data_IF_665248449943
#
_entry.id   IF_665248449943
#
_cell.length_a   1.000
_cell.length_b   1.000
_cell.length_c   1.000
_cell.angle_alpha   90.00
_cell.angle_beta   90.00
_cell.angle_gamma   90.00
#
_symmetry.space_group_name_H-M   'P 1'
#
loop_
_entity.id
_entity.type
_entity.pdbx_description
1 polymer ?
#
# COMPACT_ATOMS: atom_id res chain seq x y z
N UNK A 1 30.63 2.92 3.08
CA UNK A 1 29.37 3.85 2.19
C UNK A 1 28.00 2.96 2.80
N UNK A 2 27.58 3.94 3.73
CA UNK A 2 26.10 3.59 4.36
C UNK A 2 25.34 3.95 3.05
N UNK A 3 24.64 3.06 2.05
CA UNK A 3 23.49 3.48 0.92
C UNK A 3 22.51 3.32 2.14
N UNK A 4 22.12 4.04 2.98
CA UNK A 4 20.53 4.17 3.33
C UNK A 4 19.46 4.50 2.70
N UNK A 5 19.08 3.14 2.51
CA UNK A 5 18.06 2.64 1.21
C UNK A 5 16.40 3.47 1.47
N UNK A 6 17.00 4.48 1.05
CA UNK A 6 15.68 5.71 1.49
C UNK A 6 14.38 5.05 1.24
N UNK A 7 13.97 3.97 1.60
CA UNK A 7 12.42 3.61 1.24
C UNK A 7 11.58 3.71 2.10
N UNK A 8 11.14 4.86 2.02
CA UNK A 8 10.39 6.01 2.82
C UNK A 8 8.68 4.82 2.38
N UNK A 9 7.63 5.13 2.89
CA UNK A 9 6.25 5.31 2.52
C UNK A 9 6.15 5.51 1.17
N UNK A 10 5.71 4.58 0.53
CA UNK A 10 5.03 4.89 -0.81
C UNK A 10 3.63 5.95 -0.52
N UNK A 11 3.75 6.87 -1.26
CA UNK A 11 2.54 7.83 -1.20
C UNK A 11 1.98 7.37 -2.35
N UNK A 12 0.60 7.30 -1.07
CA UNK A 12 -0.68 7.03 -1.93
C UNK A 12 -1.93 7.62 -1.73
N UNK A 13 -3.16 7.49 -2.48
CA UNK A 13 -4.42 8.52 -2.65
C UNK A 13 -5.56 7.63 -2.43
N UNK A 14 -6.39 7.89 -1.23
CA UNK A 14 -7.37 7.24 -0.88
C UNK A 14 -8.61 7.75 -2.14
N UNK A 15 -8.96 6.44 -3.30
CA UNK A 15 -9.81 7.02 -3.99
C UNK A 15 -11.67 6.49 -3.51
N UNK A 16 -11.26 5.47 -2.52
CA UNK A 16 -12.83 4.88 -1.87
C UNK A 16 -12.64 4.65 -0.56
N UNK A 17 -13.72 3.99 0.19
CA UNK A 17 -13.67 3.28 1.66
C UNK A 17 -12.86 2.18 0.97
N UNK A 18 -11.86 2.32 1.92
CA UNK A 18 -10.74 1.04 1.83
C UNK A 18 -9.94 0.73 0.43
N UNK A 19 -10.14 1.64 -0.02
CA UNK A 19 -10.07 1.79 -1.50
C UNK A 19 -8.30 2.81 -1.86
N UNK A 20 -7.20 2.23 -1.93
CA UNK A 20 -5.89 3.00 -2.45
C UNK A 20 -5.26 3.07 -3.46
N UNK A 21 -4.60 3.89 -4.23
CA UNK A 21 -4.25 4.08 -5.42
C UNK A 21 -2.49 4.90 -5.26
N UNK A 22 -1.43 3.16 -5.63
CA UNK A 22 -0.29 4.19 -5.08
C UNK A 22 0.27 4.86 -6.00
N UNK A 23 0.82 5.81 -5.85
CA UNK A 23 1.62 6.60 -6.64
C UNK A 23 2.49 6.38 -7.26
N UNK A 24 3.48 5.26 -6.99
CA UNK A 24 4.25 4.94 -7.45
C UNK A 24 3.86 3.79 -8.79
N UNK A 25 4.46 4.43 -9.63
CA UNK A 25 4.13 3.43 -10.86
C UNK A 25 4.75 1.91 -11.20
N UNK A 26 6.00 1.25 -10.63
CA UNK A 26 6.25 0.46 -10.14
C UNK A 26 6.36 -0.11 -8.92
N UNK A 27 5.47 0.09 -7.91
CA UNK A 27 5.84 -0.20 -6.26
C UNK A 27 4.68 -1.83 -7.08
N UNK A 28 5.43 -2.87 -6.17
CA UNK A 28 4.84 -4.21 -6.55
C UNK A 28 3.91 -4.03 -5.08
N UNK A 29 2.73 -4.80 -5.38
CA UNK A 29 1.97 -5.02 -3.97
C UNK A 29 2.54 -5.93 -3.35
N UNK A 30 3.24 -6.19 -2.52
CA UNK A 30 3.64 -7.21 -1.41
C UNK A 30 3.93 -7.34 0.07
N UNK A 31 4.20 -8.13 0.62
CA UNK A 31 3.87 -8.12 2.29
C UNK A 31 5.13 -7.45 2.57
N UNK A 32 4.75 -6.30 3.69
CA UNK A 32 5.74 -5.34 4.16
C UNK A 32 5.78 -4.20 2.94
N UNK A 33 4.97 -4.34 2.14
CA UNK A 33 5.04 -2.76 1.35
C UNK A 33 4.44 -1.54 1.83
N UNK A 34 5.03 -0.67 2.55
CA UNK A 34 4.49 0.20 3.67
C UNK A 34 4.38 1.86 2.52
N UNK A 35 3.24 2.10 2.88
CA UNK A 35 2.21 3.38 2.24
C UNK A 35 1.36 4.25 3.35
N UNK A 36 2.03 5.41 2.25
CA UNK A 36 1.03 6.45 3.31
C UNK A 36 0.05 7.11 2.78
N UNK A 37 -1.05 7.79 3.00
CA UNK A 37 -2.16 8.70 2.87
C UNK A 37 -2.51 9.56 4.13
N UNK A 38 -2.92 10.92 3.52
CA UNK A 38 -3.76 11.76 4.07
C UNK A 38 -3.55 11.76 5.71
N UNK A 39 -1.80 11.62 5.96
CA UNK A 39 -1.15 11.21 7.67
C UNK A 39 -1.33 10.11 8.10
N UNK A 40 -2.16 8.79 7.56
CA UNK A 40 -2.15 7.35 8.27
C UNK A 40 -1.03 6.71 7.63
N UNK A 41 -0.43 5.76 8.40
CA UNK A 41 0.93 4.99 7.33
C UNK A 41 0.15 3.54 7.81
N UNK A 42 0.49 2.80 6.50
CA UNK A 42 0.09 1.18 6.43
C UNK A 42 0.92 0.54 5.99
N UNK A 43 0.79 -0.95 6.49
CA UNK A 43 1.75 -1.78 6.14
C UNK A 43 1.08 -2.95 5.68
N UNK A 44 1.56 -3.58 4.78
CA UNK A 44 0.37 -4.91 4.18
C UNK A 44 1.06 -6.07 4.87
N UNK A 45 0.16 -6.70 5.13
CA UNK A 45 0.71 -7.65 6.39
C UNK A 45 0.10 -9.66 5.60
N UNK A 46 -0.70 -9.53 4.86
CA UNK A 46 -0.81 -10.56 4.05
C UNK A 46 -0.95 -10.69 2.59
N UNK A 47 -0.64 -11.41 2.07
CA UNK A 47 -0.25 -12.31 0.74
C UNK A 47 -1.48 -11.40 0.51
N UNK A 48 -1.09 -10.29 -1.10
CA UNK A 48 -2.42 -9.34 -1.93
C UNK A 48 -2.63 -10.65 -2.78
N UNK A 49 -4.08 -10.60 -2.99
CA UNK A 49 -4.85 -11.43 -3.74
C UNK A 49 -4.95 -10.47 -5.24
N UNK A 50 -4.26 -10.66 -5.68
CA UNK A 50 -5.06 -10.23 -7.03
C UNK A 50 -6.46 -10.25 -7.91
N UNK A 51 -7.47 -9.33 -7.64
CA UNK A 51 -8.75 -9.38 -8.32
C UNK A 51 -8.97 -8.40 -9.85
N UNK A 52 -7.69 -8.34 -10.08
CA UNK A 52 -7.90 -8.07 -11.45
C UNK A 52 -7.49 -6.29 -12.19
N UNK A 53 -7.22 -6.24 -13.11
CA UNK A 53 -6.57 -4.88 -13.33
C UNK A 53 -5.98 -4.23 -12.79
N UNK A 54 -5.11 -4.63 -12.01
CA UNK A 54 -4.22 -3.92 -11.70
C UNK A 54 -4.76 -3.39 -9.75
N UNK A 55 -5.50 -4.28 -9.56
CA UNK A 55 -6.21 -4.14 -7.86
C UNK A 55 -5.77 -5.59 -7.48
N UNK A 56 -5.54 -5.05 -6.07
CA UNK A 56 -4.94 -6.36 -5.18
C UNK A 56 -6.16 -6.61 -3.47
N UNK A 57 -6.64 -7.14 -2.75
CA UNK A 57 -6.86 -7.26 -1.83
C UNK A 57 -5.97 -7.69 -0.93
N UNK A 58 -5.98 -6.41 0.29
CA UNK A 58 -4.79 -6.95 0.94
C UNK A 58 -5.11 -6.17 2.49
N UNK A 59 -4.25 -7.45 3.20
CA UNK A 59 -4.90 -6.63 4.98
C UNK A 59 -3.54 -6.15 5.11
N UNK A 60 -3.85 -4.92 5.77
CA UNK A 60 -2.97 -3.73 6.48
C UNK A 60 -3.02 -3.43 7.80
N UNK A 61 -1.75 -3.51 8.11
CA UNK A 61 -2.07 -2.65 9.54
C UNK A 61 -1.64 -1.15 9.35
N UNK A 62 -2.99 -0.36 10.05
CA UNK A 62 -2.70 0.99 10.56
C UNK A 62 -1.50 1.17 11.65
N UNK A 63 -0.36 1.70 10.64
CA UNK A 63 1.02 1.99 11.90
C UNK A 63 0.72 3.28 12.68
N UNK A 64 0.67 4.31 11.77
CA UNK A 64 0.64 5.27 12.36
C UNK A 64 -0.63 6.01 11.66
N UNK A 65 -1.28 7.23 12.41
CA UNK A 65 -2.34 8.84 12.10
C UNK A 65 -3.43 7.96 12.92
N UNK A 66 -5.13 8.38 12.93
CA UNK A 66 -5.77 8.52 13.62
C UNK A 66 -6.34 6.88 13.41
N UNK A 67 -6.35 6.00 14.36
CA UNK A 67 -6.78 4.84 14.49
C UNK A 67 -5.63 3.55 14.41
N UNK A 68 -4.73 4.38 14.03
CA UNK A 68 -3.26 3.43 14.45
C UNK A 68 -3.35 2.11 15.70
N UNK A 69 -2.89 0.81 15.05
CA UNK A 69 -2.89 -0.05 15.84
C UNK A 69 -4.34 -1.20 15.31
N UNK A 70 -4.96 -0.98 14.44
CA UNK A 70 -6.14 -1.29 13.44
C UNK A 70 -5.76 -1.85 12.55
N UNK A 71 -5.93 -3.62 12.17
CA UNK A 71 -6.26 -3.88 11.14
C UNK A 71 -7.05 -3.86 10.22
N UNK A 72 -7.48 -4.13 8.55
CA UNK A 72 -8.25 -3.07 7.97
C UNK A 72 -7.78 -4.40 6.56
N UNK A 73 -9.00 -4.94 5.85
CA UNK A 73 -8.44 -6.05 4.66
C UNK A 73 -9.57 -4.34 3.57
N UNK A 74 -8.29 -4.13 2.82
CA UNK A 74 -8.31 -3.09 1.92
C UNK A 74 -8.29 -3.30 0.37
N UNK A 75 -8.12 -2.56 -0.67
CA UNK A 75 -8.22 -2.53 -2.08
C UNK A 75 -6.87 -1.45 -1.88
N UNK A 76 -5.83 -2.21 -2.59
CA UNK A 76 -5.04 -1.25 -3.46
C UNK A 76 -4.59 -1.49 -4.92
N UNK A 77 -4.84 -0.36 -5.28
CA UNK A 77 -4.24 -0.24 -6.69
C UNK A 77 -2.77 -0.06 -7.21
N UNK A 78 -2.59 -0.67 -8.03
CA UNK A 78 -1.17 -0.11 -8.57
C UNK A 78 -1.41 0.58 -9.89
N UNK A 79 -1.11 1.76 -9.85
CA UNK A 79 -0.58 2.59 -11.07
C UNK A 79 0.54 2.16 -11.66
N UNK A 80 -0.29 1.86 -13.22
CA UNK A 80 0.50 1.50 -14.51
C UNK A 80 0.28 -0.27 -14.75
N UNK A 81 0.85 -0.71 -16.11
CA UNK A 81 0.40 -1.94 -16.46
C UNK A 81 1.35 -2.86 -15.31
N UNK A 82 0.77 -3.79 -15.59
CA UNK A 82 1.42 -5.01 -14.69
C UNK A 82 2.80 -5.16 -15.24
N UNK A 83 3.92 -5.28 -15.06
CA UNK A 83 5.22 -5.63 -15.57
C UNK A 83 5.41 -7.40 -15.43
N UNK A 84 4.75 -7.51 -16.86
CA UNK A 84 4.64 -9.04 -17.41
C UNK A 84 6.40 -9.87 -17.58
#
# INVERSE_FOLDING_TARGET
>A
MSDEDNTGPVEAVRVGPGQFLLAAERAEVEIGLVFATAGQTFEVVSRPVDVGSGRYLATVNLMAGPGAGRQLTVEVLQAGPRAD
#
